data_IF_747157714773
#
_entry.id   IF_747157714773
#
_cell.length_a   1.000
_cell.length_b   1.000
_cell.length_c   1.000
_cell.angle_alpha   90.00
_cell.angle_beta   90.00
_cell.angle_gamma   90.00
#
_symmetry.space_group_name_H-M   'P 1'
#
loop_
_entity.id
_entity.type
_entity.pdbx_description
1 polymer ?
#
# COMPACT_ATOMS: atom_id res chain seq x y z
N UNK A 1 -34.99 30.69 -13.20
CA UNK A 1 -34.41 30.91 -12.12
C UNK A 1 -35.45 31.11 -10.98
N UNK A 2 -35.52 30.00 -10.02
CA UNK A 2 -37.28 29.95 -8.69
C UNK A 2 -37.14 31.19 -8.17
N UNK A 3 -38.41 31.27 -7.73
CA UNK A 3 -38.47 32.84 -7.10
C UNK A 3 -37.54 32.83 -5.49
N UNK A 4 -37.49 31.58 -4.82
CA UNK A 4 -36.46 31.29 -4.00
C UNK A 4 -34.83 31.39 -4.10
N UNK A 5 -34.44 31.03 -5.21
CA UNK A 5 -33.15 31.72 -5.98
C UNK A 5 -33.34 33.38 -5.79
N UNK A 6 -34.47 34.37 -6.84
CA UNK A 6 -34.69 35.64 -6.53
C UNK A 6 -34.25 36.21 -5.07
N UNK A 7 -35.33 35.81 -4.21
CA UNK A 7 -35.07 35.90 -3.36
C UNK A 7 -33.94 35.74 -2.36
N UNK A 8 -33.19 34.78 -2.00
CA UNK A 8 -32.05 34.49 -1.53
C UNK A 8 -30.78 35.81 -2.48
N UNK A 9 -30.45 35.57 -3.70
CA UNK A 9 -29.94 36.92 -4.70
C UNK A 9 -30.60 38.24 -4.00
N UNK A 10 -31.36 38.40 -3.92
CA UNK A 10 -31.83 39.86 -2.98
C UNK A 10 -31.25 39.94 -1.96
N UNK A 11 -31.46 39.18 -1.23
CA UNK A 11 -30.94 38.99 0.63
C UNK A 11 -29.34 39.10 0.86
N UNK A 12 -28.74 38.23 -0.01
CA UNK A 12 -27.01 38.53 -0.20
C UNK A 12 -26.69 39.92 -0.21
N UNK A 13 -27.40 40.64 -1.46
CA UNK A 13 -26.88 42.15 -1.89
C UNK A 13 -27.60 43.22 -0.73
N UNK A 14 -28.23 43.01 0.36
CA UNK A 14 -29.07 43.60 0.85
C UNK A 14 -27.95 44.01 2.08
N UNK A 15 -27.30 45.24 2.24
CA UNK A 15 -26.47 45.43 3.88
C UNK A 15 -27.34 44.84 4.82
N UNK A 16 -26.91 43.78 5.26
CA UNK A 16 -27.31 43.39 6.98
C UNK A 16 -28.64 44.57 7.96
N UNK A 17 -28.01 45.94 7.83
CA UNK A 17 -28.83 46.97 8.46
C UNK A 17 -30.03 47.20 7.98
N UNK A 18 -29.94 47.27 6.20
CA UNK A 18 -31.05 47.25 5.60
C UNK A 18 -32.40 46.11 5.44
N UNK A 19 -31.57 45.24 5.34
CA UNK A 19 -32.32 44.22 5.71
C UNK A 19 -33.17 44.30 7.26
N UNK A 20 -32.79 44.68 8.16
CA UNK A 20 -33.56 45.10 9.52
C UNK A 20 -34.30 46.05 9.37
N UNK A 21 -34.85 46.75 7.84
CA UNK A 21 -35.26 47.78 7.66
C UNK A 21 -36.92 47.49 7.76
N UNK A 22 -36.81 46.02 6.62
CA UNK A 22 -37.82 45.54 5.67
C UNK A 22 -39.20 44.90 7.01
N UNK A 23 -40.22 44.77 6.43
CA UNK A 23 -41.44 44.33 7.14
C UNK A 23 -40.85 43.03 7.94
N UNK A 24 -41.45 42.46 8.66
CA UNK A 24 -41.09 41.21 9.56
C UNK A 24 -41.55 40.18 8.32
N UNK A 25 -42.57 39.73 7.80
CA UNK A 25 -43.06 39.06 6.40
C UNK A 25 -42.05 39.07 5.43
N UNK A 26 -41.34 40.05 4.71
CA UNK A 26 -40.44 40.34 4.07
C UNK A 26 -39.13 39.20 4.28
N UNK A 27 -38.42 39.91 5.57
CA UNK A 27 -37.17 39.82 6.04
C UNK A 27 -37.51 38.44 6.68
N UNK A 28 -38.18 37.60 6.78
CA UNK A 28 -38.47 35.85 7.45
C UNK A 28 -38.23 34.91 5.84
N UNK A 29 -39.43 35.64 4.76
CA UNK A 29 -39.22 35.21 3.48
C UNK A 29 -37.56 34.77 3.08
N UNK A 30 -37.08 35.98 3.41
CA UNK A 30 -35.92 36.55 2.39
C UNK A 30 -34.53 35.40 3.37
N UNK A 31 -34.82 35.33 4.58
CA UNK A 31 -33.83 34.67 5.56
C UNK A 31 -33.85 33.07 5.09
N UNK A 32 -35.29 32.52 5.04
CA UNK A 32 -35.39 31.82 4.94
C UNK A 32 -35.22 30.97 3.38
N UNK A 33 -34.86 31.41 2.68
CA UNK A 33 -34.72 31.38 1.10
C UNK A 33 -33.76 31.25 1.30
N UNK A 34 -32.49 32.42 1.83
CA UNK A 34 -31.14 32.31 2.15
C UNK A 34 -30.53 31.51 2.61
N UNK A 35 -31.65 30.55 3.66
CA UNK A 35 -30.19 29.45 4.76
C UNK A 35 -30.85 28.04 4.39
N UNK A 36 -31.99 28.42 3.24
CA UNK A 36 -32.40 27.01 2.32
C UNK A 36 -31.17 26.59 1.41
N UNK A 37 -31.13 27.56 0.77
CA UNK A 37 -30.07 27.37 -0.49
C UNK A 37 -28.52 27.71 -0.15
N UNK A 38 -28.55 28.08 0.98
CA UNK A 38 -27.05 28.16 1.87
C UNK A 38 -26.59 26.72 2.45
N UNK A 39 -27.97 26.17 3.18
CA UNK A 39 -27.21 25.14 3.88
C UNK A 39 -27.36 23.81 2.33
N UNK A 40 -28.03 23.95 1.42
CA UNK A 40 -28.11 22.99 0.40
C UNK A 40 -26.51 23.07 -0.38
N UNK A 41 -26.09 24.74 -0.09
CA UNK A 41 -25.13 24.40 -1.05
C UNK A 41 -23.76 24.40 -0.13
N UNK A 42 -24.03 24.12 0.89
CA UNK A 42 -22.53 23.54 2.14
C UNK A 42 -23.00 22.37 2.02
N UNK A 43 -24.02 21.62 1.95
CA UNK A 43 -24.31 19.98 2.55
C UNK A 43 -24.00 19.42 0.44
N UNK A 44 -23.65 19.91 0.00
CA UNK A 44 -23.43 19.58 -1.48
C UNK A 44 -22.04 19.41 -2.23
N UNK A 45 -21.16 20.58 -1.36
CA UNK A 45 -19.50 20.95 -1.08
C UNK A 45 -19.39 19.67 0.01
N UNK A 46 -19.99 19.31 0.89
CA UNK A 46 -19.63 18.48 2.00
C UNK A 46 -19.67 17.12 1.22
N UNK A 47 -20.75 16.47 0.90
CA UNK A 47 -21.10 15.52 -0.32
C UNK A 47 -19.87 15.01 -1.02
N UNK A 48 -19.49 16.30 -2.18
CA UNK A 48 -18.23 16.26 -3.02
C UNK A 48 -16.89 15.87 -2.36
N UNK A 49 -17.03 16.15 -1.38
CA UNK A 49 -15.45 16.41 -0.52
C UNK A 49 -15.26 15.13 -0.23
N UNK A 50 -16.52 14.57 0.70
CA UNK A 50 -16.39 12.87 0.95
C UNK A 50 -16.82 11.51 0.07
N UNK A 51 -16.87 12.25 -1.39
CA UNK A 51 -16.51 11.10 -2.42
C UNK A 51 -15.12 11.15 -2.78
N UNK A 52 -14.63 12.82 -2.92
CA UNK A 52 -13.31 12.52 -3.38
C UNK A 52 -12.32 12.04 -2.25
N UNK A 53 -12.56 12.08 -0.87
CA UNK A 53 -11.87 11.39 0.27
C UNK A 53 -12.16 10.26 0.20
N UNK A 54 -13.01 9.27 -0.49
CA UNK A 54 -13.57 7.77 -0.73
C UNK A 54 -12.26 7.66 -1.61
N UNK A 55 -12.83 8.12 -2.78
CA UNK A 55 -11.87 7.53 -4.13
C UNK A 55 -10.42 8.19 -3.75
N UNK A 56 -9.81 9.07 -3.21
CA UNK A 56 -8.09 8.96 -2.71
C UNK A 56 -8.10 7.85 -1.49
N UNK A 57 -9.17 7.26 -0.66
CA UNK A 57 -8.52 6.31 0.25
C UNK A 57 -8.95 4.90 -1.00
N UNK A 58 -9.56 4.69 -1.74
CA UNK A 58 -9.40 3.54 -2.60
C UNK A 58 -8.73 3.34 -3.17
N UNK A 59 -8.32 4.83 -3.59
CA UNK A 59 -6.79 4.35 -4.57
C UNK A 59 -5.58 4.07 -4.10
N UNK A 60 -5.61 5.23 -3.22
CA UNK A 60 -4.27 5.11 -2.27
C UNK A 60 -4.17 3.33 -1.71
N UNK A 61 -5.27 2.36 -1.59
CA UNK A 61 -5.66 1.40 -0.71
C UNK A 61 -5.08 0.44 -1.85
N UNK A 62 -5.47 0.07 -2.99
CA UNK A 62 -5.05 -0.19 -4.26
C UNK A 62 -4.17 -0.30 -4.89
N UNK A 63 -3.24 1.00 -4.80
CA UNK A 63 -2.08 1.27 -4.98
C UNK A 63 -1.09 0.33 -3.96
N UNK A 64 -0.96 0.34 -2.78
CA UNK A 64 -0.81 -0.35 -1.62
C UNK A 64 -0.37 -1.92 -2.14
N UNK A 65 -1.51 -2.33 -2.13
CA UNK A 65 -1.67 -3.70 -2.65
C UNK A 65 -0.80 -4.32 -3.48
N UNK A 66 -1.04 -3.45 -4.89
CA UNK A 66 -0.26 -3.47 -5.59
C UNK A 66 1.30 -4.05 -5.73
N UNK A 67 1.80 -2.60 -5.35
CA UNK A 67 3.34 -2.24 -4.77
C UNK A 67 3.28 -4.12 -3.86
N UNK A 68 2.97 -4.02 -3.04
CA UNK A 68 2.77 -5.03 -2.16
C UNK A 68 3.06 -6.52 -2.94
N UNK A 69 2.27 -6.58 -3.64
CA UNK A 69 2.37 -8.26 -4.44
C UNK A 69 3.65 -8.22 -5.66
N UNK A 70 3.45 -7.08 -6.44
CA UNK A 70 5.16 -6.44 -7.34
C UNK A 70 6.42 -6.82 -5.90
N UNK A 71 6.26 -6.50 -4.83
CA UNK A 71 7.44 -6.63 -4.16
C UNK A 71 7.71 -8.02 -3.75
N UNK A 72 6.34 -8.30 -3.47
CA UNK A 72 6.43 -10.29 -2.63
C UNK A 72 7.01 -10.98 -4.42
N UNK A 73 6.97 -10.95 -5.51
CA UNK A 73 7.32 -11.32 -6.57
C UNK A 73 8.76 -10.90 -7.13
N UNK A 74 9.30 -10.25 -6.92
CA UNK A 74 10.46 -9.62 -6.97
C UNK A 74 10.79 -10.59 -5.93
N UNK A 75 10.45 -10.21 -4.77
CA UNK A 75 11.80 -10.66 -3.26
C UNK A 75 11.85 -12.68 -3.90
N UNK A 76 10.33 -13.24 -4.14
CA UNK A 76 10.78 -14.72 -4.88
C UNK A 76 11.59 -14.75 -5.34
N UNK A 77 11.25 -14.13 -7.08
CA UNK A 77 12.01 -14.21 -8.15
C UNK A 77 13.29 -13.90 -7.86
N UNK A 78 14.37 -12.68 -7.19
CA UNK A 78 15.24 -12.35 -7.16
C UNK A 78 16.05 -13.60 -6.18
N UNK A 79 15.17 -14.75 -5.37
CA UNK A 79 15.69 -15.69 -4.05
C UNK A 79 15.94 -17.06 -5.13
N UNK A 80 15.34 -17.44 -6.21
CA UNK A 80 14.92 -17.88 -6.90
C UNK A 80 16.17 -17.68 -7.97
N UNK A 81 16.33 -16.92 -8.62
CA UNK A 81 17.59 -16.58 -9.96
C UNK A 81 18.97 -16.29 -8.83
N UNK A 82 19.07 -15.57 -7.45
CA UNK A 82 19.93 -16.10 -6.87
C UNK A 82 20.19 -17.68 -6.83
N UNK A 83 19.38 -18.49 -6.18
CA UNK A 83 19.84 -19.82 -5.94
C UNK A 83 19.73 -21.16 -7.43
N UNK A 84 19.21 -20.20 -8.47
CA UNK A 84 19.65 -20.70 -9.95
C UNK A 84 20.93 -20.49 -10.37
N UNK A 85 21.60 -19.21 -10.34
CA UNK A 85 22.77 -18.83 -10.43
C UNK A 85 23.65 -19.64 -9.82
N UNK A 86 23.63 -19.53 -8.57
CA UNK A 86 24.55 -20.74 -7.69
C UNK A 86 24.55 -22.12 -8.16
N UNK A 87 23.49 -22.74 -8.76
CA UNK A 87 23.25 -24.23 -8.94
C UNK A 87 24.38 -24.34 -10.18
N UNK A 88 24.37 -23.26 -10.85
CA UNK A 88 24.36 -23.07 -12.66
C UNK A 88 26.11 -22.84 -12.72
N UNK A 89 26.73 -22.37 -11.54
CA UNK A 89 28.29 -22.14 -10.93
C UNK A 89 28.55 -23.16 -10.37
N UNK A 90 28.29 -23.99 -9.59
CA UNK A 90 28.22 -25.08 -8.86
C UNK A 90 28.26 -26.59 -10.11
N UNK A 91 27.72 -26.27 -11.43
CA UNK A 91 27.50 -27.41 -12.10
C UNK A 91 28.91 -26.69 -12.82
N UNK A 92 28.99 -25.89 -13.64
CA UNK A 92 30.08 -25.33 -14.40
C UNK A 92 31.39 -25.58 -13.84
N UNK A 93 31.54 -25.41 -12.31
CA UNK A 93 33.18 -25.39 -11.89
C UNK A 93 32.79 -26.24 -10.80
N UNK A 94 32.76 -27.61 -10.86
CA UNK A 94 33.09 -28.86 -9.67
C UNK A 94 34.02 -28.45 -8.71
N UNK A 95 35.15 -28.40 -9.01
CA UNK A 95 36.53 -28.12 -8.13
C UNK A 95 37.27 -26.60 -7.84
N UNK A 96 36.12 -25.35 -8.26
CA UNK A 96 36.75 -24.02 -7.81
C UNK A 96 36.43 -24.01 -6.62
N UNK A 97 37.47 -22.85 -5.93
CA UNK A 97 36.92 -22.73 -4.76
C UNK A 97 35.84 -21.81 -4.87
N UNK A 98 34.34 -22.10 -3.10
CA UNK A 98 33.83 -21.14 -2.88
C UNK A 98 34.08 -19.53 -3.00
N UNK A 99 35.17 -19.31 -3.03
CA UNK A 99 35.46 -17.93 -3.20
C UNK A 99 35.13 -17.60 -4.49
N UNK A 100 35.78 -18.32 -5.30
CA UNK A 100 35.82 -17.83 -6.83
C UNK A 100 34.63 -18.16 -7.36
N UNK A 101 34.18 -18.89 -7.17
CA UNK A 101 32.54 -19.42 -8.10
C UNK A 101 31.01 -18.67 -6.98
N UNK A 102 31.46 -18.21 -5.55
CA UNK A 102 30.38 -17.41 -5.19
C UNK A 102 29.78 -15.89 -5.15
N UNK A 103 31.66 -15.53 -5.12
CA UNK A 103 31.13 -14.48 -4.64
C UNK A 103 31.60 -13.31 -5.80
N UNK A 104 32.04 -13.82 -6.50
CA UNK A 104 31.45 -13.05 -7.45
C UNK A 104 30.34 -12.22 -8.56
N UNK A 105 29.57 -13.80 -8.02
CA UNK A 105 27.68 -13.47 -8.78
C UNK A 105 26.97 -12.94 -7.15
N UNK A 106 27.71 -12.83 -5.97
CA UNK A 106 26.50 -12.85 -5.39
C UNK A 106 27.58 -11.77 -4.30
N UNK A 107 27.42 -10.69 -3.30
CA UNK A 107 27.47 -9.64 -2.51
C UNK A 107 27.88 -10.34 -1.47
N UNK A 108 29.02 -10.43 -0.50
CA UNK A 108 28.91 -10.99 0.90
C UNK A 108 28.02 -10.82 1.84
N UNK A 109 27.42 -9.62 1.45
CA UNK A 109 26.50 -8.80 2.39
C UNK A 109 24.91 -9.74 2.53
N UNK A 110 24.54 -9.87 1.23
CA UNK A 110 23.69 -10.23 0.65
C UNK A 110 23.44 -11.82 1.10
N UNK A 111 24.78 -12.36 1.14
CA UNK A 111 24.45 -13.84 1.53
C UNK A 111 24.56 -14.06 3.33
N UNK A 112 24.99 -13.33 4.16
CA UNK A 112 24.87 -13.40 5.51
C UNK A 112 23.45 -12.37 5.78
N UNK A 113 22.91 -11.84 4.93
CA UNK A 113 21.11 -11.34 5.30
C UNK A 113 20.52 -12.25 4.62
N UNK A 114 20.84 -13.16 4.05
CA UNK A 114 19.90 -14.37 3.89
C UNK A 114 20.14 -15.50 4.62
N UNK A 115 21.43 -15.63 5.30
CA UNK A 115 22.11 -16.71 6.61
C UNK A 115 20.93 -16.04 7.53
N UNK A 116 20.95 -15.15 7.93
CA UNK A 116 20.18 -14.18 8.84
C UNK A 116 18.80 -14.15 9.01
N UNK A 117 18.21 -14.11 7.74
CA UNK A 117 16.76 -14.67 7.40
C UNK A 117 16.31 -16.03 7.19
N UNK A 118 17.14 -16.45 6.92
CA UNK A 118 16.66 -18.40 6.91
C UNK A 118 16.70 -18.64 8.71
N UNK A 119 17.95 -18.55 9.10
CA UNK A 119 17.76 -18.62 10.98
C UNK A 119 16.52 -17.78 11.39
N UNK A 120 16.10 -16.65 10.99
CA UNK A 120 15.02 -16.09 11.56
C UNK A 120 13.88 -16.99 11.57
N UNK A 121 13.51 -17.69 10.21
CA UNK A 121 12.56 -17.99 9.89
C UNK A 121 12.27 -19.77 10.17
N UNK A 122 13.72 -20.25 10.76
CA UNK A 122 14.20 -21.95 11.44
C UNK A 122 13.96 -22.60 12.48
N UNK A 123 12.70 -22.18 12.87
CA UNK A 123 12.50 -23.87 13.84
C UNK A 123 12.11 -25.15 13.10
N UNK A 124 11.57 -25.00 11.87
CA UNK A 124 10.81 -26.02 11.49
C UNK A 124 12.01 -26.99 10.40
N UNK A 125 12.41 -25.67 9.88
CA UNK A 125 13.58 -26.14 8.46
C UNK A 125 14.82 -26.66 9.25
N UNK A 126 15.57 -26.40 10.37
CA UNK A 126 16.39 -27.26 11.18
C UNK A 126 16.13 -28.56 11.66
N UNK A 127 14.94 -28.85 11.67
CA UNK A 127 14.24 -29.87 12.20
C UNK A 127 14.33 -31.14 11.10
N UNK A 128 13.89 -31.04 9.94
CA UNK A 128 13.59 -31.07 8.64
C UNK A 128 15.31 -31.18 8.10
N UNK A 129 15.98 -30.07 8.16
CA UNK A 129 17.70 -30.49 7.22
C UNK A 129 18.23 -31.60 8.67
N UNK A 130 17.88 -31.46 9.37
CA UNK A 130 18.80 -32.19 10.51
C UNK A 130 17.85 -34.03 10.22
N UNK A 131 17.28 -33.94 10.13
CA UNK A 131 16.16 -35.13 9.85
C UNK A 131 17.00 -35.58 8.01
N UNK A 132 16.88 -34.89 7.54
CA UNK A 132 17.56 -35.16 5.75
C UNK A 132 19.11 -35.87 5.84
N UNK A 133 20.04 -34.97 6.51
CA UNK A 133 21.37 -35.06 6.79
C UNK A 133 21.86 -36.33 7.42
N UNK A 134 20.81 -36.07 8.78
CA UNK A 134 21.31 -37.78 9.59
C UNK A 134 20.58 -38.85 8.59
N UNK A 135 19.84 -38.91 7.95
CA UNK A 135 19.66 -40.25 6.87
C UNK A 135 20.50 -40.15 5.65
N UNK A 136 21.20 -39.17 4.96
CA UNK A 136 22.45 -38.76 4.23
C UNK A 136 23.72 -39.65 4.82
N UNK A 137 23.63 -39.22 6.04
CA UNK A 137 25.34 -39.59 6.61
C UNK A 137 25.33 -41.40 7.11
N UNK A 138 24.03 -41.76 7.22
CA UNK A 138 23.76 -43.33 7.43
C UNK A 138 23.42 -44.15 6.46
N UNK A 139 23.66 -44.33 4.99
CA UNK A 139 24.27 -44.16 4.11
C UNK A 139 25.45 -44.88 3.96
N UNK A 140 26.51 -44.07 4.11
CA UNK A 140 27.91 -43.58 3.95
C UNK A 140 29.17 -44.59 5.07
N UNK A 141 27.99 -45.07 6.15
CA UNK A 141 29.11 -45.47 7.23
C UNK A 141 28.20 -47.34 7.06
N UNK A 142 27.90 -47.55 5.78
CA UNK A 142 27.36 -49.25 5.96
C UNK A 142 27.90 -49.88 4.80
N UNK A 143 28.81 -49.21 4.36
CA UNK A 143 29.55 -49.22 2.99
C UNK A 143 31.21 -49.15 3.37
N UNK A 144 31.56 -50.09 4.25
CA UNK A 144 33.03 -50.75 4.35
C UNK A 144 32.99 -51.96 5.17
#
# INVERSE_FOLDING_TARGET
>A
MSLACSYAYRATRVRVYALRRHPDAVRHVWLAAYVYLRGRAVTDTLVDLLIETVHHIGVRAETKVEQEMLDDLKRVGGKQDLLFNLANAAVEKPDGTMREVVFPLVDEQTLRDLVRESKATSPIYRTTLRATLRSSYRGHSATW
#
